data_IF_899566679358
#
_entry.id   IF_899566679358
#
_cell.length_a   1.000
_cell.length_b   1.000
_cell.length_c   1.000
_cell.angle_alpha   90.00
_cell.angle_beta   90.00
_cell.angle_gamma   90.00
#
_symmetry.space_group_name_H-M   'P 1'
#
loop_
_entity.id
_entity.type
_entity.pdbx_description
1 polymer ?
#
# COMPACT_ATOMS: atom_id res chain seq x y z
N UNK A 1 2.96 20.66 -6.93
CA UNK A 1 2.92 19.10 -7.68
C UNK A 1 3.09 18.31 -6.47
N UNK A 2 2.43 17.83 -5.93
CA UNK A 2 3.04 15.61 -5.14
C UNK A 2 4.02 15.67 -5.69
N UNK A 3 4.84 15.67 -4.50
CA UNK A 3 6.02 14.72 -4.66
C UNK A 3 5.97 13.37 -4.29
N UNK A 4 6.74 12.51 -4.89
CA UNK A 4 5.94 10.78 -4.54
C UNK A 4 7.29 10.05 -4.63
N UNK A 5 7.53 9.10 -3.49
CA UNK A 5 8.52 8.22 -3.22
C UNK A 5 8.64 7.05 -4.38
N UNK A 6 7.96 7.10 -5.43
CA UNK A 6 7.69 6.43 -6.61
C UNK A 6 8.71 6.69 -7.44
N UNK A 7 8.99 8.46 -7.59
CA UNK A 7 9.77 8.93 -8.45
C UNK A 7 10.95 8.71 -8.44
N UNK A 8 11.90 8.73 -6.95
CA UNK A 8 13.12 8.46 -6.93
C UNK A 8 13.19 7.04 -7.20
N UNK A 9 12.09 5.99 -6.74
CA UNK A 9 12.23 4.43 -7.33
C UNK A 9 12.82 4.54 -8.72
N UNK A 10 11.51 4.98 -9.59
CA UNK A 10 11.84 4.92 -10.61
C UNK A 10 13.08 5.48 -11.66
N UNK A 11 13.53 6.41 -11.07
CA UNK A 11 14.84 6.94 -11.41
C UNK A 11 15.82 6.01 -10.74
N UNK A 12 16.03 5.48 -10.02
CA UNK A 12 17.44 4.26 -9.41
C UNK A 12 16.95 3.23 -10.15
N UNK A 13 15.74 2.76 -10.30
CA UNK A 13 15.61 1.68 -11.35
C UNK A 13 16.02 1.44 -12.56
N UNK A 14 15.78 2.44 -13.36
CA UNK A 14 16.38 2.89 -14.57
C UNK A 14 17.62 3.16 -14.90
N UNK A 15 18.20 3.61 -14.05
CA UNK A 15 19.94 4.18 -13.95
C UNK A 15 20.46 2.37 -13.66
N UNK A 16 20.07 1.64 -12.48
CA UNK A 16 20.74 0.31 -12.30
C UNK A 16 20.20 -1.07 -13.04
N UNK A 17 19.16 -0.91 -13.56
CA UNK A 17 18.39 -2.07 -13.92
C UNK A 17 18.16 -1.82 -15.94
N UNK A 18 18.21 -3.20 -16.52
CA UNK A 18 17.88 -3.07 -17.99
C UNK A 18 16.64 -3.57 -18.07
N UNK A 19 15.99 -4.27 -17.15
CA UNK A 19 14.71 -4.85 -17.08
C UNK A 19 13.33 -4.10 -17.16
N UNK A 20 12.57 -4.46 -18.22
CA UNK A 20 11.19 -3.88 -18.01
C UNK A 20 10.66 -3.58 -16.49
N UNK A 21 10.23 -2.29 -15.93
CA UNK A 21 9.29 -2.56 -14.82
C UNK A 21 8.11 -2.25 -15.12
N UNK A 22 6.99 -2.89 -14.41
CA UNK A 22 5.55 -3.03 -14.10
C UNK A 22 5.57 -2.61 -12.88
N UNK A 23 4.27 -1.03 -12.95
CA UNK A 23 3.71 -0.63 -11.80
C UNK A 23 2.48 -1.43 -11.59
N UNK A 24 1.70 -2.27 -10.30
CA UNK A 24 1.02 -2.28 -10.03
C UNK A 24 0.05 -1.28 -9.02
N UNK A 25 -1.15 -1.78 -8.56
CA UNK A 25 -1.86 -0.51 -7.44
C UNK A 25 -3.04 -0.06 -8.01
N UNK A 26 -3.78 0.04 -7.26
CA UNK A 26 -5.28 0.24 -7.09
C UNK A 26 -5.25 1.77 -8.24
N UNK A 27 -6.45 1.64 -8.59
CA UNK A 27 -7.27 2.73 -9.77
C UNK A 27 -6.84 4.35 -9.01
N UNK A 28 -6.64 5.34 -9.69
CA UNK A 28 -6.59 6.65 -9.38
C UNK A 28 -5.30 6.99 -8.36
N UNK A 29 -4.00 6.16 -7.97
CA UNK A 29 -3.14 6.37 -7.30
C UNK A 29 -2.31 7.29 -7.62
N UNK A 30 -2.13 7.31 -9.40
CA UNK A 30 -1.42 8.58 -9.93
C UNK A 30 -0.21 7.57 -10.64
N UNK A 31 -0.41 6.48 -11.08
CA UNK A 31 0.84 5.39 -11.78
C UNK A 31 1.02 6.00 -13.51
N UNK A 32 -0.25 6.20 -14.02
CA UNK A 32 0.46 6.53 -15.38
C UNK A 32 0.74 8.53 -15.27
N UNK A 33 0.36 8.88 -14.12
CA UNK A 33 0.72 10.36 -13.87
C UNK A 33 2.49 10.43 -14.04
N UNK A 34 2.73 9.37 -12.65
CA UNK A 34 4.29 9.19 -12.53
C UNK A 34 5.02 8.89 -13.72
N UNK A 35 4.55 7.82 -13.87
CA UNK A 35 5.40 7.40 -15.25
C UNK A 35 5.53 8.26 -16.60
N UNK A 36 4.61 8.55 -16.76
CA UNK A 36 4.54 10.38 -17.87
C UNK A 36 5.18 11.35 -17.41
N UNK A 37 5.69 11.48 -15.93
CA UNK A 37 6.37 13.18 -15.41
C UNK A 37 7.81 12.06 -15.69
N UNK A 38 7.87 11.24 -14.77
CA UNK A 38 9.51 10.46 -15.39
C UNK A 38 10.24 9.84 -16.48
N UNK A 39 8.98 9.90 -17.83
CA UNK A 39 9.19 9.13 -18.93
C UNK A 39 10.25 10.71 -19.49
N UNK A 40 9.34 11.80 -19.13
CA UNK A 40 9.32 13.10 -20.11
C UNK A 40 11.01 13.64 -19.47
N UNK A 41 10.75 13.66 -18.33
CA UNK A 41 12.44 14.43 -17.63
C UNK A 41 13.34 13.39 -17.22
N UNK A 42 13.44 12.16 -17.99
CA UNK A 42 14.80 11.35 -17.87
C UNK A 42 14.82 10.85 -19.18
N UNK A 43 14.03 10.53 -20.03
CA UNK A 43 14.36 10.27 -21.98
C UNK A 43 14.01 11.65 -22.71
N UNK A 44 15.05 10.71 -24.13
CA UNK A 44 14.72 11.97 -24.71
C UNK A 44 13.25 12.35 -25.52
N UNK A 45 13.17 10.72 -25.88
CA UNK A 45 11.81 10.09 -26.33
C UNK A 45 11.08 9.37 -25.18
N UNK A 46 9.95 9.70 -24.96
CA UNK A 46 8.51 9.21 -24.67
C UNK A 46 7.28 8.75 -25.11
N UNK A 47 7.12 7.72 -25.26
CA UNK A 47 6.34 6.68 -26.16
C UNK A 47 5.13 5.91 -25.46
N UNK A 48 4.10 6.97 -25.13
CA UNK A 48 2.79 6.13 -24.76
C UNK A 48 1.89 4.85 -25.57
N UNK A 49 1.53 3.88 -24.86
CA UNK A 49 0.45 3.16 -25.79
C UNK A 49 -0.37 2.88 -24.91
N UNK A 50 -1.78 3.37 -24.90
CA UNK A 50 -2.92 3.00 -23.87
C UNK A 50 -3.63 2.08 -24.21
N UNK A 51 -4.01 1.02 -23.93
CA UNK A 51 -5.07 0.22 -24.63
C UNK A 51 -6.44 0.34 -24.36
N UNK A 52 -6.58 0.89 -23.26
CA UNK A 52 -7.88 1.81 -23.11
C UNK A 52 -8.98 2.63 -23.89
N UNK A 53 -7.50 3.81 -23.75
CA UNK A 53 -7.84 4.81 -24.81
C UNK A 53 -8.11 4.86 -26.29
N UNK A 54 -7.04 3.92 -26.79
CA UNK A 54 -6.97 3.27 -28.21
C UNK A 54 -7.04 1.87 -28.47
N UNK A 55 -8.49 1.26 -28.12
CA UNK A 55 -8.63 -0.05 -28.13
C UNK A 55 -8.06 -0.65 -29.64
N UNK A 56 -8.32 0.12 -30.72
CA UNK A 56 -7.75 -0.43 -32.01
C UNK A 56 -6.28 -0.66 -32.19
N UNK A 57 -5.67 -0.72 -30.78
CA UNK A 57 -4.05 -1.07 -30.71
C UNK A 57 -3.93 -2.31 -30.05
N UNK A 58 -5.02 -2.82 -29.33
CA UNK A 58 -4.88 -4.05 -28.96
C UNK A 58 -4.76 -5.08 -30.01
N UNK A 59 -6.00 -5.02 -31.31
CA UNK A 59 -5.76 -5.62 -32.82
C UNK A 59 -3.96 -5.23 -33.45
N UNK A 60 -3.48 -4.31 -32.94
CA UNK A 60 -2.37 -4.15 -33.32
C UNK A 60 -1.46 -5.14 -33.03
N UNK A 61 -1.34 -4.77 -31.74
CA UNK A 61 -0.14 -5.96 -30.96
C UNK A 61 -0.46 -7.32 -30.29
N UNK A 62 -1.58 -7.96 -30.17
CA UNK A 62 -2.36 -8.53 -30.24
C UNK A 62 -1.48 -9.68 -31.59
N UNK A 63 -1.87 -9.66 -32.36
CA UNK A 63 -1.75 -10.17 -33.61
C UNK A 63 0.59 -9.89 -33.97
N UNK A 64 0.98 -9.70 -33.33
CA UNK A 64 2.33 -9.66 -33.47
C UNK A 64 3.22 -11.12 -33.65
N UNK A 65 3.98 -10.97 -34.31
CA UNK A 65 4.39 -12.54 -34.31
C UNK A 65 5.68 -12.76 -33.47
N UNK A 66 6.31 -12.07 -33.46
CA UNK A 66 7.67 -12.06 -32.93
C UNK A 66 7.92 -10.03 -32.24
N UNK A 67 9.61 -10.00 -31.63
CA UNK A 67 9.66 -9.32 -31.23
C UNK A 67 9.85 -8.13 -32.59
N UNK A 68 10.84 -8.50 -33.83
CA UNK A 68 10.59 -7.66 -34.65
C UNK A 68 9.62 -6.81 -35.02
N UNK A 69 8.78 -7.35 -35.35
CA UNK A 69 7.44 -7.30 -35.62
C UNK A 69 6.50 -6.22 -34.69
N UNK A 70 6.45 -6.28 -33.59
CA UNK A 70 6.34 -5.22 -31.73
C UNK A 70 6.40 -4.09 -32.28
N UNK A 71 8.16 -4.11 -32.70
CA UNK A 71 8.89 -3.05 -33.09
C UNK A 71 8.67 -2.31 -34.33
N UNK A 72 7.92 -3.25 -35.24
CA UNK A 72 7.88 -2.29 -36.26
C UNK A 72 6.29 -1.77 -36.18
N UNK A 73 5.68 -2.08 -35.86
CA UNK A 73 4.13 -1.97 -35.48
C UNK A 73 4.37 -0.52 -34.47
N UNK A 74 5.64 -0.59 -33.62
CA UNK A 74 5.54 0.51 -32.57
C UNK A 74 6.08 2.13 -33.16
N UNK A 75 7.02 1.49 -34.24
CA UNK A 75 7.22 3.03 -35.36
C UNK A 75 6.42 3.30 -35.95
N UNK A 76 5.06 2.61 -36.07
CA UNK A 76 4.54 2.69 -37.55
C UNK A 76 2.85 3.54 -36.03
N UNK A 77 3.29 3.20 -35.25
CA UNK A 77 1.42 4.10 -34.98
C UNK A 77 1.90 5.14 -33.95
N UNK A 78 3.37 5.07 -33.97
CA UNK A 78 4.40 6.62 -33.18
C UNK A 78 4.74 8.06 -33.85
N UNK A 79 3.89 8.71 -33.74
CA UNK A 79 4.14 10.22 -34.60
C UNK A 79 5.88 10.33 -34.31
N UNK A 80 6.81 10.03 -34.03
CA UNK A 80 8.09 10.73 -33.56
C UNK A 80 8.72 8.98 -34.05
N UNK A 81 10.44 9.20 -33.79
CA UNK A 81 11.47 8.74 -34.53
C UNK A 81 12.16 8.14 -32.90
N UNK A 82 11.92 6.88 -32.64
CA UNK A 82 12.64 6.07 -32.00
C UNK A 82 13.78 6.41 -31.72
N UNK A 83 14.51 6.59 -30.50
CA UNK A 83 16.17 6.91 -30.50
C UNK A 83 16.53 5.61 -29.44
N UNK A 84 17.30 4.68 -30.19
CA UNK A 84 17.89 3.45 -29.28
C UNK A 84 18.48 4.00 -27.82
N UNK A 85 18.18 3.37 -26.77
CA UNK A 85 18.88 3.46 -25.76
C UNK A 85 18.46 4.57 -24.89
N UNK A 86 17.75 5.67 -25.59
CA UNK A 86 16.61 6.53 -24.82
C UNK A 86 15.66 6.78 -25.28
N UNK A 87 14.90 6.10 -25.52
CA UNK A 87 13.37 6.14 -25.65
C UNK A 87 12.95 5.26 -24.44
N UNK A 88 11.79 5.55 -23.50
CA UNK A 88 10.94 5.17 -22.94
C UNK A 88 9.94 4.54 -23.59
N UNK A 89 9.31 3.58 -23.68
CA UNK A 89 7.96 2.83 -24.34
C UNK A 89 6.99 2.70 -22.78
N UNK A 90 6.11 2.85 -22.70
CA UNK A 90 5.14 2.67 -21.84
C UNK A 90 3.56 2.19 -22.22
N UNK A 91 3.60 1.19 -21.64
CA UNK A 91 2.46 0.04 -21.96
C UNK A 91 1.33 0.30 -21.06
N UNK A 92 0.02 1.16 -21.39
CA UNK A 92 -0.23 1.37 -20.15
C UNK A 92 -1.82 0.35 -20.40
N UNK A 93 -2.65 0.15 -19.41
CA UNK A 93 -3.88 -0.73 -19.25
C UNK A 93 -3.46 -2.04 -19.98
N UNK A 94 -2.20 -2.71 -19.21
CA UNK A 94 -2.04 -3.95 -20.33
C UNK A 94 -2.52 -4.99 -19.85
N UNK A 95 -3.33 -5.00 -19.55
CA UNK A 95 -4.25 -6.23 -18.76
C UNK A 95 -5.39 -6.39 -19.94
N UNK A 96 -5.65 -5.01 -21.17
CA UNK A 96 -6.34 -5.34 -22.28
C UNK A 96 -5.15 -5.84 -23.86
N UNK A 97 -4.00 -5.62 -23.09
CA UNK A 97 -3.47 -6.68 -24.30
C UNK A 97 -2.42 -7.90 -23.43
N UNK A 98 -2.80 -8.58 -22.76
CA UNK A 98 -1.55 -9.94 -22.01
C UNK A 98 -0.51 -9.82 -23.01
N UNK A 99 -0.89 -10.64 -24.30
CA UNK A 99 0.56 -10.64 -25.46
C UNK A 99 1.50 -9.50 -25.08
N UNK A 100 1.68 -8.26 -25.12
CA UNK A 100 2.48 -7.64 -24.73
C UNK A 100 3.31 -8.30 -23.45
N UNK A 101 2.98 -8.19 -22.23
CA UNK A 101 3.31 -8.70 -20.96
C UNK A 101 4.13 -10.43 -21.35
N UNK A 102 3.73 -10.92 -22.33
CA UNK A 102 4.26 -12.03 -22.66
C UNK A 102 5.51 -11.58 -23.40
N UNK A 103 5.49 -10.73 -24.65
CA UNK A 103 6.51 -10.49 -24.83
C UNK A 103 7.85 -9.21 -24.69
N UNK A 104 7.25 -9.03 -23.16
CA UNK A 104 8.25 -8.41 -22.67
C UNK A 104 9.77 -8.52 -22.71
N UNK A 105 10.13 -10.15 -22.29
CA UNK A 105 10.95 -10.72 -22.31
C UNK A 105 11.96 -10.59 -23.37
N UNK A 106 11.19 -10.65 -24.91
CA UNK A 106 12.12 -10.96 -25.88
C UNK A 106 12.85 -9.34 -26.49
N UNK A 107 11.59 -8.44 -25.83
CA UNK A 107 11.89 -6.73 -26.25
C UNK A 107 12.81 -6.10 -25.16
N UNK A 108 13.10 -6.73 -23.91
CA UNK A 108 14.27 -6.54 -23.36
C UNK A 108 15.24 -7.25 -23.31
N UNK A 109 15.65 -8.20 -24.23
CA UNK A 109 16.42 -9.13 -24.75
C UNK A 109 16.99 -8.06 -25.91
N UNK A 110 16.23 -7.74 -26.93
CA UNK A 110 16.51 -7.26 -27.98
C UNK A 110 17.16 -5.35 -27.71
N UNK A 111 16.46 -4.90 -26.52
CA UNK A 111 17.83 -3.75 -26.24
C UNK A 111 17.36 -2.43 -26.71
N UNK A 112 17.11 -2.22 -27.55
CA UNK A 112 16.75 -0.77 -28.37
C UNK A 112 15.80 -0.36 -27.41
N UNK A 113 14.94 -0.39 -26.55
CA UNK A 113 14.18 0.74 -25.81
C UNK A 113 14.05 0.33 -24.82
N UNK A 114 13.76 0.88 -23.96
CA UNK A 114 13.40 1.01 -22.00
C UNK A 114 11.75 0.68 -21.89
N UNK A 115 11.53 -0.06 -21.13
CA UNK A 115 9.97 -0.56 -21.07
C UNK A 115 9.28 -0.20 -19.42
N UNK A 116 8.37 0.56 -19.32
CA UNK A 116 7.55 0.83 -18.12
C UNK A 116 6.11 0.27 -18.98
N UNK A 117 5.32 -0.96 -17.94
CA UNK A 117 4.20 -1.06 -18.21
C UNK A 117 3.36 -0.71 -16.69
N UNK A 118 2.06 -0.58 -17.23
CA UNK A 118 0.86 -0.37 -16.02
C UNK A 118 -0.82 -0.90 -16.46
N UNK A 119 -1.12 -0.82 -14.86
CA UNK A 119 -2.03 -1.80 -15.09
C UNK A 119 -2.86 -1.51 -14.22
N UNK A 120 -4.47 -1.06 -13.79
CA UNK A 120 -5.12 -1.25 -12.89
C UNK A 120 -6.14 -2.91 -12.75
N UNK A 121 -5.81 -3.18 -11.58
CA UNK A 121 -6.05 -4.89 -11.54
C UNK A 121 -5.18 -5.82 -11.84
N UNK A 122 -4.61 -5.44 -12.47
CA UNK A 122 -3.87 -6.57 -12.46
C UNK A 122 -3.20 -7.19 -11.88
N UNK A 123 -3.66 -7.30 -10.60
CA UNK A 123 -3.45 -8.89 -8.99
C UNK A 123 -4.30 -9.29 -9.69
N UNK A 124 -5.57 -9.31 -10.15
CA UNK A 124 -6.40 -9.81 -10.17
C UNK A 124 -6.32 -10.70 -11.77
N UNK A 125 -5.54 -9.94 -12.91
CA UNK A 125 -5.29 -10.66 -13.78
C UNK A 125 -3.95 -11.43 -14.54
N UNK A 126 -3.41 -10.80 -13.66
CA UNK A 126 -1.95 -11.72 -14.06
C UNK A 126 -1.72 -12.87 -13.95
N UNK A 127 -2.84 -13.11 -13.06
CA UNK A 127 -3.28 -15.07 -12.88
C UNK A 127 -3.44 -15.73 -14.10
N UNK A 128 -3.69 -14.84 -14.98
CA UNK A 128 -4.24 -15.53 -16.00
C UNK A 128 -3.07 -15.59 -17.73
N UNK A 129 -1.93 -15.12 -17.03
CA UNK A 129 -0.69 -15.12 -17.83
C UNK A 129 -0.50 -16.33 -18.03
N UNK A 130 0.00 -16.47 -19.94
CA UNK A 130 0.57 -18.09 -20.06
C UNK A 130 1.85 -18.10 -19.59
N UNK A 131 2.91 -17.06 -19.43
CA UNK A 131 4.55 -17.36 -18.94
C UNK A 131 4.48 -15.78 -17.94
N UNK A 132 4.76 -15.72 -17.14
CA UNK A 132 5.59 -14.59 -16.40
C UNK A 132 6.79 -14.33 -16.78
N UNK A 133 7.07 -13.22 -17.23
CA UNK A 133 8.63 -12.99 -17.70
C UNK A 133 9.71 -12.81 -16.52
N UNK A 134 9.90 -13.65 -15.57
CA UNK A 134 10.71 -13.73 -14.60
C UNK A 134 12.37 -13.68 -15.28
N UNK A 135 12.84 -12.70 -14.40
CA UNK A 135 14.19 -12.30 -14.95
C UNK A 135 14.26 -10.76 -15.78
N UNK A 136 13.32 -10.59 -16.60
CA UNK A 136 13.41 -9.81 -17.40
C UNK A 136 12.38 -8.55 -16.79
N UNK A 137 11.28 -8.62 -16.09
CA UNK A 137 10.29 -7.44 -15.47
C UNK A 137 10.62 -7.29 -14.09
N UNK A 138 10.50 -6.36 -13.49
CA UNK A 138 10.13 -7.01 -11.94
C UNK A 138 8.97 -5.40 -11.75
N UNK A 139 8.40 -6.38 -10.72
CA UNK A 139 6.36 -5.48 -10.48
C UNK A 139 7.27 -4.68 -9.26
N UNK A 140 5.99 -3.69 -9.41
CA UNK A 140 6.29 -3.02 -7.90
C UNK A 140 4.87 -2.21 -7.71
N UNK A 141 4.59 -2.52 -6.28
CA UNK A 141 2.94 -1.93 -5.63
C UNK A 141 3.54 -0.36 -5.66
N UNK A 142 2.17 0.25 -5.97
CA UNK A 142 2.08 1.21 -5.78
C UNK A 142 1.02 1.82 -4.79
N UNK A 143 1.17 2.91 -3.91
CA UNK A 143 0.07 2.59 -2.99
C UNK A 143 -0.84 4.28 -2.98
N UNK A 144 -1.80 4.60 -2.38
CA UNK A 144 -2.01 5.80 -2.06
C UNK A 144 -0.66 6.56 -1.42
N UNK A 145 -0.74 7.95 -1.57
CA UNK A 145 0.00 8.93 -0.47
C UNK A 145 0.37 8.56 0.91
N UNK A 146 1.44 7.93 1.39
CA UNK A 146 1.99 7.46 2.81
C UNK A 146 1.71 8.80 3.51
N UNK A 147 1.81 8.98 5.04
CA UNK A 147 1.74 9.78 5.96
C UNK A 147 3.15 11.37 5.46
N UNK A 148 4.03 10.53 5.28
CA UNK A 148 5.35 11.06 4.95
C UNK A 148 4.78 12.40 3.81
N UNK A 149 5.09 11.62 2.81
CA UNK A 149 4.53 12.06 1.55
C UNK A 149 2.97 13.35 1.33
N UNK A 150 2.73 12.89 2.59
CA UNK A 150 1.32 13.64 2.64
C UNK A 150 1.19 14.90 3.41
N UNK A 151 2.35 14.54 4.48
CA UNK A 151 2.93 16.03 5.38
C UNK A 151 3.38 17.02 4.22
N UNK A 152 4.63 15.99 3.72
CA UNK A 152 5.46 17.08 2.93
C UNK A 152 4.79 18.08 1.83
N UNK A 153 3.22 17.23 0.97
CA UNK A 153 2.48 17.89 0.27
C UNK A 153 1.50 18.88 1.00
N UNK A 154 1.22 19.12 2.25
CA UNK A 154 0.74 20.06 2.93
C UNK A 154 1.80 21.32 3.55
N UNK A 155 2.79 20.94 3.19
CA UNK A 155 3.91 21.66 3.58
C UNK A 155 4.69 21.37 4.82
N UNK A 156 4.46 20.48 5.26
CA UNK A 156 6.14 20.21 6.21
C UNK A 156 7.28 19.84 5.28
N UNK A 157 8.10 21.12 5.83
CA UNK A 157 9.59 20.96 5.37
C UNK A 157 10.40 19.33 5.23
N UNK A 158 11.66 19.07 4.49
CA UNK A 158 12.45 18.43 4.86
C UNK A 158 12.92 18.34 6.61
N UNK A 159 13.70 19.62 6.68
CA UNK A 159 14.23 19.58 7.65
C UNK A 159 13.39 19.13 9.54
N UNK A 160 12.05 19.21 9.22
CA UNK A 160 11.05 18.95 10.07
C UNK A 160 11.42 17.17 10.12
N UNK A 161 10.90 16.68 9.20
CA UNK A 161 10.81 15.15 8.98
C UNK A 161 11.98 14.74 9.16
N UNK A 162 13.75 15.47 9.30
CA UNK A 162 14.89 14.85 9.75
C UNK A 162 15.06 15.04 11.15
N UNK A 163 14.04 16.36 11.66
CA UNK A 163 14.51 16.22 13.04
C UNK A 163 13.46 14.93 13.96
N UNK A 164 12.38 14.62 13.09
CA UNK A 164 11.55 13.85 13.55
C UNK A 164 12.20 12.67 13.22
N UNK A 165 12.77 12.27 12.25
CA UNK A 165 13.59 10.90 12.16
C UNK A 165 14.88 10.46 13.32
N UNK A 166 15.49 11.76 13.78
CA UNK A 166 16.22 11.87 14.50
C UNK A 166 15.96 11.24 15.95
N UNK A 167 14.39 11.93 16.50
CA UNK A 167 14.07 11.69 17.55
C UNK A 167 12.88 10.90 17.66
N UNK A 168 13.17 9.78 16.64
CA UNK A 168 12.71 8.33 16.60
C UNK A 168 13.81 7.51 16.49
N UNK A 169 15.05 7.63 16.35
CA UNK A 169 16.10 6.87 16.35
C UNK A 169 16.43 6.88 17.39
N UNK A 170 16.61 7.91 18.52
CA UNK A 170 17.22 7.93 19.64
C UNK A 170 16.10 7.80 20.42
N UNK A 171 14.96 7.72 20.50
CA UNK A 171 13.89 7.44 21.43
C UNK A 171 13.68 8.86 22.60
N UNK A 172 13.74 10.04 21.95
CA UNK A 172 13.81 11.21 22.89
C UNK A 172 12.25 12.28 22.18
N UNK A 173 11.80 12.46 23.29
CA UNK A 173 10.36 13.23 23.29
C UNK A 173 10.61 14.20 21.95
N UNK A 174 9.96 14.86 21.21
CA UNK A 174 10.03 15.92 20.20
C UNK A 174 9.44 17.42 21.08
N UNK A 175 10.50 18.44 20.67
CA UNK A 175 9.57 19.75 20.75
C UNK A 175 7.95 19.50 20.99
N UNK A 176 7.48 20.57 22.15
CA UNK A 176 5.93 20.13 22.50
C UNK A 176 5.22 20.48 20.80
N UNK A 177 5.68 21.89 20.74
CA UNK A 177 4.71 22.52 19.43
C UNK A 177 5.21 21.50 17.88
N UNK A 178 6.09 21.41 17.77
CA UNK A 178 6.26 20.58 16.57
C UNK A 178 5.37 19.49 17.03
N UNK A 179 5.24 18.48 18.21
CA UNK A 179 4.09 17.30 18.35
C UNK A 179 3.16 17.43 18.20
N UNK A 180 2.61 18.68 18.68
CA UNK A 180 0.75 19.55 18.46
C UNK A 180 0.35 19.63 16.77
N UNK A 181 1.85 20.16 15.95
CA UNK A 181 1.52 20.32 14.68
C UNK A 181 1.62 19.13 13.98
N UNK A 182 2.00 18.18 14.31
CA UNK A 182 2.16 16.52 13.43
C UNK A 182 1.05 16.11 13.55
N UNK A 183 0.82 16.32 15.20
CA UNK A 183 -0.60 15.47 15.33
C UNK A 183 -1.90 16.13 14.84
N UNK A 184 -1.97 17.62 14.37
CA UNK A 184 -3.16 18.69 13.59
C UNK A 184 -2.73 17.60 12.16
N UNK A 185 -1.92 17.89 11.79
CA UNK A 185 -1.23 17.27 10.20
C UNK A 185 -1.99 15.72 10.83
N UNK A 186 -1.28 14.38 11.49
CA UNK A 186 -1.96 13.86 11.17
C UNK A 186 -3.59 13.52 10.99
N UNK A 187 -4.06 13.99 12.05
CA UNK A 187 -5.51 14.49 12.02
C UNK A 187 -6.11 14.55 10.48
N UNK A 188 -5.97 15.43 9.97
CA UNK A 188 -6.03 15.76 8.70
C UNK A 188 -5.92 14.69 7.81
N UNK A 189 -4.84 13.79 7.97
CA UNK A 189 -4.36 13.00 7.14
C UNK A 189 -5.63 11.89 7.14
N UNK A 190 -6.16 11.58 8.31
CA UNK A 190 -7.00 10.49 8.69
C UNK A 190 -8.52 10.83 7.63
N UNK A 191 -8.47 12.19 7.10
CA UNK A 191 -9.55 12.69 6.85
C UNK A 191 -9.54 12.62 4.84
N UNK A 192 -8.50 13.51 4.93
CA UNK A 192 -8.22 13.60 3.49
C UNK A 192 -7.73 12.54 2.67
N UNK A 193 -6.84 11.78 3.80
CA UNK A 193 -6.33 9.97 2.47
C UNK A 193 -5.30 10.72 2.19
N UNK A 194 -4.93 9.39 1.28
CA UNK A 194 -3.59 9.50 0.36
C UNK A 194 -4.17 9.21 -1.46
N UNK A 195 -5.27 9.70 -0.91
CA UNK A 195 -5.54 9.38 -2.71
C UNK A 195 -5.26 10.56 -3.78
N UNK A 196 -4.53 10.71 -4.61
CA UNK A 196 -3.92 11.59 -5.45
C UNK A 196 -5.01 12.82 -5.26
N UNK A 197 -6.09 12.22 -5.96
CA UNK A 197 -7.12 13.72 -6.59
C UNK A 197 -7.57 14.18 -4.88
N UNK A 198 -8.02 13.25 -3.74
CA UNK A 198 -7.98 14.16 -3.02
C UNK A 198 -7.21 14.95 -2.17
N UNK A 199 -5.69 14.44 -2.32
CA UNK A 199 -5.23 15.23 -1.56
C UNK A 199 -4.59 16.64 -2.36
N UNK A 200 -5.00 16.96 -3.94
CA UNK A 200 -4.53 17.82 -4.57
C UNK A 200 -5.95 18.57 -4.45
N UNK A 201 -7.10 18.11 -4.69
CA UNK A 201 -8.48 18.69 -4.23
C UNK A 201 -8.36 20.04 -2.80
N UNK A 202 -7.61 19.07 -1.97
CA UNK A 202 -7.44 20.11 -0.87
C UNK A 202 -6.47 20.93 -0.54
N UNK A 203 -5.60 20.64 -1.37
CA UNK A 203 -4.47 21.56 -1.54
C UNK A 203 -4.65 22.79 -2.57
N UNK A 204 -5.79 22.96 -2.98
CA UNK A 204 -6.74 23.37 -4.43
C UNK A 204 -7.69 24.52 -3.68
N UNK A 205 -8.81 23.80 -2.49
CA UNK A 205 -9.47 24.58 -2.48
C UNK A 205 -9.21 24.76 -0.27
N UNK A 206 -9.00 24.01 0.48
CA UNK A 206 -8.75 23.80 1.65
C UNK A 206 -10.31 23.50 2.41
N UNK A 207 -11.02 23.22 1.73
CA UNK A 207 -12.70 22.19 1.74
C UNK A 207 -12.66 21.06 1.92
N UNK A 208 -12.63 20.61 3.15
CA UNK A 208 -13.12 18.92 3.50
C UNK A 208 -14.52 18.70 2.61
N UNK A 209 -15.86 19.55 2.08
CA UNK A 209 -16.52 19.14 1.31
C UNK A 209 -16.54 18.75 0.21
N UNK A 210 -15.38 19.47 -0.60
CA UNK A 210 -14.84 19.02 -2.13
C UNK A 210 -13.99 17.97 -2.05
N UNK A 211 -13.33 17.59 -0.61
CA UNK A 211 -12.33 16.11 -0.63
C UNK A 211 -13.42 15.09 -0.34
N UNK A 212 -14.34 15.39 0.61
CA UNK A 212 -15.26 13.99 0.25
C UNK A 212 -16.10 13.86 -0.87
N UNK A 213 -16.54 14.53 -1.92
CA UNK A 213 -17.46 14.58 -2.80
C UNK A 213 -16.36 13.95 -4.03
N UNK A 214 -15.20 14.04 -4.00
CA UNK A 214 -13.96 13.36 -4.66
C UNK A 214 -13.84 12.10 -4.13
N UNK A 215 -13.41 11.96 -2.60
CA UNK A 215 -13.46 10.03 -2.39
C UNK A 215 -14.92 9.24 -2.38
N UNK A 216 -16.33 10.05 -2.51
CA UNK A 216 -17.20 9.41 -3.16
C UNK A 216 -17.57 9.08 -4.33
N UNK A 217 -16.59 9.90 -5.09
CA UNK A 217 -16.62 9.60 -6.32
C UNK A 217 -15.66 8.37 -6.74
N UNK A 218 -14.20 8.20 -6.07
CA UNK A 218 -13.71 7.33 -6.23
C UNK A 218 -13.75 5.77 -5.77
N UNK A 219 -14.78 5.99 -4.96
CA UNK A 219 -15.68 4.89 -4.01
C UNK A 219 -16.62 3.97 -5.07
N UNK A 220 -17.58 5.04 -6.29
CA UNK A 220 -18.41 5.28 -6.68
C UNK A 220 -17.47 4.03 -8.13
N UNK A 221 -16.35 4.73 -8.44
CA UNK A 221 -15.58 3.91 -9.70
C UNK A 221 -15.55 2.41 -9.17
N UNK A 222 -15.16 2.46 -8.18
CA UNK A 222 -14.32 0.95 -7.71
C UNK A 222 -15.73 0.00 -7.50
N UNK A 223 -16.67 0.34 -7.38
CA UNK A 223 -18.54 0.03 -6.78
C UNK A 223 -18.68 -0.50 -8.45
N UNK A 224 -18.32 0.78 -9.41
CA UNK A 224 -18.31 -0.13 -10.99
C UNK A 224 -17.62 -1.01 -11.41
N UNK A 225 -16.13 -1.11 -11.22
CA UNK A 225 -15.21 -1.72 -11.11
C UNK A 225 -15.49 -3.30 -10.60
N UNK A 226 -15.50 -2.97 -9.51
CA UNK A 226 -16.42 -4.88 -9.37
C UNK A 226 -17.73 -5.14 -10.17
N UNK A 227 -18.49 -4.08 -10.60
CA UNK A 227 -19.80 -4.65 -11.09
C UNK A 227 -19.11 -5.14 -12.44
N UNK A 228 -17.83 -4.64 -13.46
CA UNK A 228 -17.49 -4.97 -14.65
C UNK A 228 -17.08 -6.20 -14.70
N UNK A 229 -15.76 -6.36 -13.72
CA UNK A 229 -14.81 -7.20 -13.43
C UNK A 229 -15.04 -9.18 -12.97
N UNK A 230 -16.11 -9.07 -12.20
CA UNK A 230 -16.76 -10.10 -11.43
C UNK A 230 -18.54 -9.87 -11.64
N UNK A 231 -18.73 -10.31 -12.68
CA UNK A 231 -20.55 -9.97 -12.53
C UNK A 231 -20.77 -11.14 -12.14
N UNK A 232 -20.38 -12.24 -11.35
CA UNK A 232 -21.21 -12.99 -10.80
C UNK A 232 -21.15 -13.34 -9.67
N UNK A 233 -19.92 -12.65 -9.25
CA UNK A 233 -19.81 -12.19 -7.35
C UNK A 233 -19.73 -11.02 -6.82
N UNK A 234 -20.26 -10.25 -7.91
CA UNK A 234 -20.22 -8.80 -7.55
C UNK A 234 -21.10 -8.37 -6.04
N UNK A 235 -22.26 -8.95 -6.05
CA UNK A 235 -23.30 -8.46 -5.13
C UNK A 235 -22.52 -8.93 -3.40
N UNK A 236 -21.43 -9.89 -3.92
CA UNK A 236 -20.55 -10.28 -2.11
C UNK A 236 -19.60 -9.56 -1.99
N UNK A 237 -18.42 -8.99 -3.59
CA UNK A 237 -17.76 -8.11 -3.49
C UNK A 237 -18.61 -6.39 -2.73
N UNK A 238 -19.17 -6.14 -3.57
CA UNK A 238 -19.99 -4.68 -2.69
C UNK A 238 -20.30 -4.99 -1.39
N UNK A 239 -20.65 -6.13 -1.02
CA UNK A 239 -21.28 -6.28 0.60
C UNK A 239 -20.19 -6.07 1.42
N UNK A 240 -19.31 -6.98 0.68
CA UNK A 240 -17.59 -7.06 2.14
C UNK A 240 -17.32 -5.61 1.65
N UNK A 241 -17.00 -4.88 0.77
CA UNK A 241 -16.75 -3.37 0.77
C UNK A 241 -17.47 -2.92 1.89
N UNK A 242 -18.64 -2.41 1.81
CA UNK A 242 -19.83 -1.58 2.38
C UNK A 242 -20.03 -1.91 3.89
N UNK A 243 -19.41 -3.19 4.12
CA UNK A 243 -19.45 -3.10 5.61
C UNK A 243 -18.48 -3.79 6.15
N UNK A 244 -16.73 -3.14 5.40
CA UNK A 244 -15.67 -2.62 6.23
C UNK A 244 -16.19 -1.93 7.42
N UNK A 245 -16.56 -0.39 7.64
CA UNK A 245 -16.43 0.43 8.33
C UNK A 245 -17.07 -0.12 9.64
N UNK A 246 -18.46 -1.14 9.35
CA UNK A 246 -18.98 -1.55 10.65
C UNK A 246 -18.66 -2.95 11.48
N UNK A 247 -17.54 -3.39 10.00
CA UNK A 247 -16.83 -4.58 10.91
C UNK A 247 -15.40 -4.23 11.89
N UNK A 248 -14.92 -2.72 11.25
CA UNK A 248 -13.64 -2.15 12.02
C UNK A 248 -14.26 -1.77 13.35
N UNK A 249 -16.12 -1.26 13.61
CA UNK A 249 -15.96 -0.28 14.72
C UNK A 249 -16.49 -1.56 15.40
N UNK A 250 -17.01 -2.93 15.23
CA UNK A 250 -17.38 -4.29 16.27
C UNK A 250 -16.07 -4.23 17.14
N UNK A 251 -16.38 -4.41 17.84
CA UNK A 251 -15.92 -5.05 19.30
C UNK A 251 -14.46 -5.44 19.23
N UNK A 252 -14.23 -6.83 18.01
CA UNK A 252 -13.77 -7.86 17.60
C UNK A 252 -12.77 -7.32 16.60
N UNK A 253 -13.43 -6.26 15.70
CA UNK A 253 -13.05 -5.86 14.54
C UNK A 253 -12.12 -6.68 13.36
N UNK A 254 -12.70 -8.25 13.83
CA UNK A 254 -12.90 -9.54 12.65
C UNK A 254 -13.70 -9.39 11.44
N UNK A 255 -13.61 -9.57 10.65
CA UNK A 255 -14.22 -9.54 9.36
C UNK A 255 -15.46 -10.99 9.90
N UNK A 256 -16.70 -10.70 10.36
CA UNK A 256 -17.54 -11.95 10.68
C UNK A 256 -18.73 -12.39 9.36
N UNK A 257 -17.87 -13.02 8.13
CA UNK A 257 -18.85 -13.99 7.45
C UNK A 257 -20.33 -14.20 7.85
N UNK A 258 -20.61 -14.45 8.79
CA UNK A 258 -21.92 -14.50 9.66
C UNK A 258 -22.44 -13.45 9.21
N UNK A 259 -22.64 -12.06 9.36
CA UNK A 259 -23.00 -11.04 9.15
C UNK A 259 -23.67 -11.33 7.71
N UNK A 260 -22.45 -11.21 6.43
CA UNK A 260 -22.67 -11.35 5.53
C UNK A 260 -24.40 -12.24 4.92
N UNK A 261 -23.96 -13.63 5.45
CA UNK A 261 -25.35 -14.97 5.46
C UNK A 261 -24.92 -16.18 6.79
N UNK A 262 -25.83 -16.18 7.51
CA UNK A 262 -26.01 -17.08 8.24
C UNK A 262 -25.69 -18.60 7.80
N UNK A 263 -25.42 -18.66 6.68
CA UNK A 263 -25.38 -20.33 6.03
C UNK A 263 -24.64 -20.44 4.99
N UNK A 264 -23.57 -19.61 5.03
CA UNK A 264 -22.76 -19.32 3.62
C UNK A 264 -21.33 -19.46 4.17
N UNK A 265 -20.56 -20.58 3.71
CA UNK A 265 -19.33 -21.09 4.20
C UNK A 265 -18.29 -20.07 3.39
N UNK A 266 -16.93 -20.06 4.15
CA UNK A 266 -15.89 -18.86 4.02
C UNK A 266 -15.52 -19.10 2.29
N UNK A 267 -15.19 -20.60 1.86
CA UNK A 267 -14.69 -20.93 0.34
C UNK A 267 -15.41 -20.05 -0.72
N UNK A 268 -16.86 -19.89 -0.70
CA UNK A 268 -17.44 -19.00 -1.09
C UNK A 268 -17.63 -17.74 -1.20
N UNK A 269 -17.03 -16.89 -0.61
CA UNK A 269 -16.45 -15.75 -0.25
C UNK A 269 -15.15 -14.99 -0.53
N UNK A 270 -14.42 -16.09 -0.72
CA UNK A 270 -12.63 -16.35 -0.59
C UNK A 270 -12.36 -15.53 -1.91
N UNK A 271 -12.84 -15.50 -3.22
CA UNK A 271 -12.17 -15.11 -4.18
C UNK A 271 -12.83 -13.78 -4.24
N UNK A 272 -13.99 -13.20 -3.50
CA UNK A 272 -14.43 -12.20 -3.20
C UNK A 272 -13.45 -11.16 -2.33
N UNK A 273 -12.77 -11.70 -1.33
CA UNK A 273 -12.05 -10.70 -0.54
C UNK A 273 -10.18 -10.83 -1.24
N UNK A 274 -10.00 -11.74 -2.05
CA UNK A 274 -9.17 -11.40 -2.80
C UNK A 274 -9.28 -11.12 -4.07
N UNK A 275 -10.16 -10.16 -4.66
CA UNK A 275 -10.78 -9.55 -5.70
C UNK A 275 -10.55 -8.15 -4.88
N UNK A 276 -10.68 -8.15 -3.88
CA UNK A 276 -10.36 -6.54 -3.25
C UNK A 276 -9.16 -6.16 -2.75
N UNK A 277 -8.23 -7.31 -2.19
CA UNK A 277 -6.88 -7.14 -2.11
C UNK A 277 -6.16 -7.00 -3.29
N UNK A 278 -6.37 -8.07 -4.29
CA UNK A 278 -5.57 -7.77 -5.49
C UNK A 278 -6.27 -5.95 -6.48
N UNK A 279 -7.03 -6.34 -6.28
CA UNK A 279 -7.68 -4.37 -6.98
C UNK A 279 -6.74 -3.71 -5.97
N UNK A 280 -6.69 -3.54 -4.86
CA UNK A 280 -5.66 -2.62 -4.01
C UNK A 280 -6.79 -1.97 -3.21
N UNK A 281 -7.84 -2.45 -3.15
CA UNK A 281 -8.92 -1.63 -2.56
C UNK A 281 -9.27 -2.12 -1.12
N UNK A 282 -8.39 -3.22 -0.14
CA UNK A 282 -9.11 -4.00 0.91
C UNK A 282 -7.63 -4.39 0.97
N UNK A 283 -7.52 -3.94 2.59
CA UNK A 283 -5.92 -4.73 3.08
C UNK A 283 -6.29 -5.61 4.45
N UNK A 284 -6.34 -7.20 3.63
CA UNK A 284 -6.38 -8.30 5.21
C UNK A 284 -5.47 -8.22 5.40
N UNK A 285 -5.38 -8.33 7.47
CA UNK A 285 -4.52 -8.86 7.99
C UNK A 285 -5.17 -9.87 8.72
N UNK A 286 -3.96 -10.63 8.74
CA UNK A 286 -4.69 -11.87 9.43
C UNK A 286 -4.09 -12.35 10.57
N UNK A 287 -4.73 -13.32 11.28
CA UNK A 287 -4.47 -13.64 12.28
C UNK A 287 -2.95 -14.69 12.27
N UNK A 288 -1.98 -14.86 13.21
CA UNK A 288 -1.16 -15.31 13.45
C UNK A 288 -1.38 -16.53 15.10
N UNK A 289 -0.95 -17.77 15.42
CA UNK A 289 -2.16 -18.55 16.20
C UNK A 289 -0.21 -18.40 16.98
N UNK A 290 0.64 -18.33 16.45
CA UNK A 290 2.04 -17.71 17.20
C UNK A 290 2.74 -16.67 17.16
N UNK A 291 3.25 -15.76 17.76
CA UNK A 291 3.53 -14.79 16.90
C UNK A 291 5.31 -14.61 16.81
N UNK A 292 5.95 -15.87 16.49
CA UNK A 292 7.14 -16.13 16.20
C UNK A 292 7.59 -15.95 14.34
N UNK A 293 8.78 -15.71 14.52
CA UNK A 293 9.34 -15.66 12.89
C UNK A 293 9.85 -17.18 12.12
N UNK A 294 9.47 -17.23 11.19
CA UNK A 294 8.36 -16.81 10.33
C UNK A 294 6.82 -16.60 10.57
N UNK A 295 6.59 -15.46 10.45
CA UNK A 295 4.76 -15.53 10.82
C UNK A 295 4.06 -15.99 10.28
N UNK A 296 4.40 -15.98 8.66
CA UNK A 296 3.88 -16.81 7.67
C UNK A 296 3.33 -18.55 8.05
N UNK A 297 3.93 -19.44 8.42
CA UNK A 297 3.98 -19.96 8.92
C UNK A 297 3.06 -20.45 9.65
N UNK A 298 2.43 -19.61 10.91
CA UNK A 298 1.34 -19.70 11.79
C UNK A 298 0.01 -19.10 11.47
N UNK A 299 0.33 -18.47 10.07
CA UNK A 299 -1.18 -17.56 9.84
C UNK A 299 -2.32 -18.40 9.82
N UNK A 300 -3.34 -18.01 10.01
CA UNK A 300 -4.99 -18.43 9.96
C UNK A 300 -5.62 -17.59 8.71
N UNK A 301 -5.71 -18.37 7.59
CA UNK A 301 -5.98 -17.68 6.44
C UNK A 301 -7.73 -17.66 6.70
N UNK A 302 -8.57 -18.09 7.42
CA UNK A 302 -9.95 -17.66 8.08
C UNK A 302 -10.22 -16.47 8.83
N UNK A 303 -9.24 -16.67 9.49
CA UNK A 303 -9.04 -15.41 10.51
C UNK A 303 -8.39 -14.10 10.40
N UNK A 304 -9.13 -13.32 9.92
CA UNK A 304 -8.37 -12.08 9.37
C UNK A 304 -9.22 -10.56 9.71
N UNK A 305 -8.80 -9.33 9.67
CA UNK A 305 -9.72 -8.06 9.71
C UNK A 305 -9.71 -7.98 8.62
N UNK A 306 -10.03 -6.92 7.77
CA UNK A 306 -10.22 -6.09 7.12
C UNK A 306 -10.42 -4.66 6.91
N UNK A 307 -9.24 -3.76 5.94
CA UNK A 307 -9.18 -2.52 6.55
C UNK A 307 -9.35 -1.64 4.92
N UNK A 308 -9.78 -0.74 4.57
CA UNK A 308 -9.70 0.16 3.32
C UNK A 308 -8.48 0.22 3.07
N UNK A 309 -7.94 0.58 2.35
CA UNK A 309 -6.32 0.45 1.58
C UNK A 309 -6.25 2.05 1.63
N UNK A 310 -7.33 3.05 2.07
CA UNK A 310 -6.78 4.28 1.99
C UNK A 310 -8.13 4.83 3.61
N UNK A 311 -7.14 5.26 4.34
CA UNK A 311 -7.99 6.54 5.97
C UNK A 311 -9.11 7.22 5.30
N UNK A 312 -8.79 8.11 3.61
CA UNK A 312 -9.43 9.15 3.41
C UNK A 312 -11.07 8.73 2.73
N UNK A 313 -10.67 7.60 2.18
CA UNK A 313 -11.85 6.53 1.74
C UNK A 313 -12.51 6.20 2.76
N UNK A 314 -12.35 4.70 4.03
CA UNK A 314 -12.84 5.19 4.95
C UNK A 314 -13.68 6.51 5.77
N UNK A 315 -13.13 7.35 5.80
CA UNK A 315 -13.42 8.54 6.51
C UNK A 315 -14.72 8.91 5.87
N UNK A 316 -14.61 8.82 4.62
CA UNK A 316 -16.07 9.02 3.74
C UNK A 316 -17.10 8.30 3.42
N UNK A 317 -16.95 6.87 4.08
CA UNK A 317 -17.82 6.14 4.32
C UNK A 317 -18.68 6.47 5.92
N UNK A 318 -18.42 6.73 6.43
CA UNK A 318 -18.96 7.53 7.89
C UNK A 318 -20.10 8.46 7.84
N UNK A 319 -20.60 8.54 8.64
CA UNK A 319 -21.84 9.70 8.59
C UNK A 319 -21.80 11.49 8.38
N UNK A 320 -22.49 11.98 7.49
CA UNK A 320 -21.54 13.93 7.64
C UNK A 320 -21.34 14.18 8.98
N UNK A 321 -20.27 14.88 8.90
CA UNK A 321 -20.03 15.57 10.23
C UNK A 321 -18.77 15.02 11.01
N UNK A 322 -19.00 13.48 10.75
CA UNK A 322 -17.90 12.95 11.62
C UNK A 322 -16.39 13.53 11.03
N UNK A 323 -16.08 13.70 10.37
CA UNK A 323 -14.41 14.79 9.75
C UNK A 323 -14.67 15.27 10.60
N UNK A 324 -15.26 16.63 10.75
CA UNK A 324 -15.05 18.18 12.03
C UNK A 324 -15.09 17.09 12.86
N UNK A 325 -15.37 16.11 13.98
CA UNK A 325 -15.29 15.54 15.18
C UNK A 325 -13.64 15.32 15.23
N UNK A 326 -12.87 14.83 14.03
CA UNK A 326 -12.36 13.83 14.24
C UNK A 326 -11.05 14.99 13.99
N UNK A 327 -11.15 16.14 13.43
CA UNK A 327 -10.32 16.93 13.29
C UNK A 327 -10.42 17.70 15.06
N UNK A 328 -11.50 17.70 15.75
CA UNK A 328 -11.70 18.57 16.72
C UNK A 328 -11.52 17.79 18.32
N UNK A 329 -10.45 16.47 17.36
CA UNK A 329 -10.40 15.05 18.20
C UNK A 329 -11.31 15.04 19.62
N UNK A 330 -12.83 15.08 18.75
CA UNK A 330 -13.77 14.85 20.27
C UNK A 330 -13.59 13.08 20.86
N UNK A 331 -13.77 13.24 21.90
CA UNK A 331 -14.15 11.75 22.42
C UNK A 331 -15.02 11.22 22.29
N UNK A 332 -16.40 11.16 21.64
CA UNK A 332 -17.40 11.05 21.50
C UNK A 332 -16.77 9.85 20.39
N UNK A 333 -15.91 10.05 19.21
CA UNK A 333 -15.64 9.14 18.22
C UNK A 333 -14.43 8.10 18.52
N UNK A 334 -15.10 7.23 18.37
CA UNK A 334 -13.85 5.65 18.11
C UNK A 334 -12.36 5.67 17.66
N UNK A 335 -11.75 6.44 17.47
CA UNK A 335 -10.37 6.62 17.32
C UNK A 335 -9.65 5.15 16.95
N UNK A 336 -10.22 4.11 17.73
CA UNK A 336 -9.27 2.73 17.74
C UNK A 336 -9.59 2.23 16.10
N UNK A 337 -10.24 2.49 15.51
CA UNK A 337 -10.85 1.86 14.24
C UNK A 337 -10.31 2.66 12.97
N UNK A 338 -9.98 3.81 13.32
CA UNK A 338 -9.41 4.87 12.51
C UNK A 338 -8.16 4.61 12.38
N UNK A 339 -7.46 4.42 13.57
CA UNK A 339 -6.12 4.63 13.99
C UNK A 339 -5.59 3.16 13.43
N UNK A 340 -6.25 2.34 13.61
CA UNK A 340 -5.72 0.77 13.35
C UNK A 340 -5.54 0.70 11.88
N UNK A 341 -6.52 1.61 11.18
CA UNK A 341 -6.78 1.68 9.65
C UNK A 341 -5.69 2.00 8.80
N UNK A 342 -5.07 3.96 9.52
CA UNK A 342 -4.36 4.09 9.00
C UNK A 342 -2.85 3.24 9.34
N UNK A 343 -2.76 2.45 10.50
CA UNK A 343 -1.41 1.63 10.48
C UNK A 343 -1.69 1.03 9.45
N UNK A 344 -2.51 0.16 9.09
CA UNK A 344 -2.48 -1.25 8.11
C UNK A 344 -2.05 -0.36 6.91
N UNK A 345 -2.36 1.01 6.42
CA UNK A 345 -2.16 1.48 5.05
C UNK A 345 -0.87 1.82 4.81
N UNK A 346 0.09 2.45 6.47
CA UNK A 346 1.29 2.81 6.26
C UNK A 346 2.20 1.61 6.41
N UNK A 347 2.17 0.83 6.79
CA UNK A 347 2.59 -0.93 7.25
C UNK A 347 2.86 -1.26 5.70
N UNK A 348 1.54 -1.32 5.11
CA UNK A 348 0.96 -2.16 3.85
C UNK A 348 2.39 -1.76 2.76
N UNK A 349 2.22 0.44 2.97
CA UNK A 349 2.81 1.08 2.03
C UNK A 349 4.53 1.27 2.04
N UNK A 350 4.79 0.87 3.30
CA UNK A 350 6.16 0.65 3.81
C UNK A 350 6.43 -0.69 3.62
N UNK A 351 5.85 -1.75 2.89
CA UNK A 351 6.32 -3.61 2.50
C UNK A 351 6.01 -4.32 3.22
N UNK A 352 5.83 -4.18 4.90
CA UNK A 352 5.04 -5.45 5.72
C UNK A 352 4.29 -6.02 5.05
N UNK A 353 4.38 -7.36 5.74
CA UNK A 353 3.24 -8.28 5.48
C UNK A 353 2.46 -8.29 6.84
N UNK A 354 1.49 -7.65 6.98
CA UNK A 354 0.37 -7.94 7.79
C UNK A 354 -0.25 -8.85 8.65
N UNK A 355 -0.30 -8.68 10.27
CA UNK A 355 -0.52 -9.74 10.75
C UNK A 355 -1.47 -8.97 12.22
N UNK A 356 -2.22 -9.83 12.74
CA UNK A 356 -2.25 -9.55 14.02
C UNK A 356 -1.98 -11.10 14.99
N UNK A 357 -2.28 -10.69 16.12
CA UNK A 357 -2.37 -11.80 17.27
C UNK A 357 -2.98 -11.55 18.21
N UNK A 358 -3.82 -13.07 18.22
CA UNK A 358 -5.25 -13.09 19.30
C UNK A 358 -5.05 -14.25 19.56
N UNK A 359 -5.28 -14.69 20.91
CA UNK A 359 -5.05 -15.76 22.13
C UNK A 359 -5.86 -15.59 23.14
N UNK A 360 -6.78 -16.62 23.81
CA UNK A 360 -7.51 -16.35 24.62
C UNK A 360 -7.08 -16.14 26.16
N UNK A 361 -5.70 -16.62 26.20
CA UNK A 361 -4.68 -16.74 27.37
C UNK A 361 -3.85 -15.39 27.51
N UNK A 362 -3.54 -15.13 26.46
CA UNK A 362 -2.63 -13.66 26.20
C UNK A 362 -3.08 -12.63 25.99
N UNK A 363 -4.50 -12.66 24.86
CA UNK A 363 -5.11 -11.55 24.52
C UNK A 363 -5.03 -10.94 23.22
N UNK A 364 -5.07 -9.88 22.37
CA UNK A 364 -5.04 -9.28 21.54
C UNK A 364 -3.44 -8.22 21.06
N UNK A 365 -2.58 -9.02 20.34
CA UNK A 365 -2.04 -7.16 19.72
C UNK A 365 -2.75 -6.80 18.44
N UNK A 366 -2.40 -5.59 18.11
CA UNK A 366 -3.28 -4.95 16.99
C UNK A 366 -2.52 -5.57 15.77
N UNK A 367 -1.00 -5.07 15.94
CA UNK A 367 -0.43 -5.79 14.20
C UNK A 367 0.95 -6.22 14.97
N UNK A 368 1.63 -7.31 14.64
CA UNK A 368 2.53 -8.29 14.23
C UNK A 368 2.99 -8.00 12.69
N UNK A 369 4.43 -7.60 12.66
CA UNK A 369 5.28 -7.49 11.94
C UNK A 369 7.02 -7.54 11.87
N UNK A 370 7.32 -8.76 10.85
CA UNK A 370 8.52 -9.17 10.92
C UNK A 370 9.28 -8.24 10.19
N UNK A 371 10.67 -7.65 11.30
CA UNK A 371 11.58 -7.14 11.10
C UNK A 371 12.90 -6.99 11.27
N UNK A 372 13.54 -7.28 10.32
CA UNK A 372 15.31 -7.49 10.44
C UNK A 372 15.14 -9.06 10.64
N UNK A 373 14.51 -10.06 10.94
CA UNK A 373 14.06 -11.45 11.30
C UNK A 373 13.84 -11.35 12.62
N UNK A 374 13.40 -10.53 13.53
CA UNK A 374 12.60 -10.29 14.67
C UNK A 374 11.19 -10.38 14.60
N UNK A 375 10.63 -10.83 15.15
CA UNK A 375 9.21 -10.38 15.56
C UNK A 375 9.33 -9.03 16.04
N UNK A 376 8.44 -7.63 15.68
CA UNK A 376 7.79 -6.42 16.12
C UNK A 376 6.40 -6.38 16.57
N UNK A 377 5.98 -6.54 17.64
CA UNK A 377 4.34 -6.38 18.09
C UNK A 377 4.21 -4.83 17.95
N UNK A 378 3.15 -4.12 17.53
CA UNK A 378 2.33 -2.82 17.25
C UNK A 378 1.16 -3.13 18.29
N UNK A 379 0.95 -2.20 19.35
CA UNK A 379 -0.35 -1.26 19.77
C UNK A 379 -0.67 -0.29 19.64
N UNK A 380 -2.17 0.08 18.91
CA UNK A 380 -2.28 1.30 18.19
C UNK A 380 -3.37 1.47 19.72
N UNK A 381 -3.43 2.68 20.10
CA UNK A 381 -4.04 3.66 21.54
C UNK A 381 -4.03 4.73 20.52
N UNK A 382 -5.69 5.10 20.44
CA UNK A 382 -5.82 6.29 20.36
C UNK A 382 -7.07 7.61 21.95
N UNK A 383 -6.68 6.57 23.00
CA UNK A 383 -6.80 7.30 23.90
C UNK A 383 -6.05 7.47 24.72
N UNK A 384 -6.20 8.05 26.25
CA UNK A 384 -5.54 8.69 27.09
C UNK A 384 -4.61 7.71 28.12
N UNK A 385 -5.33 5.95 28.38
CA UNK A 385 -4.88 5.39 28.49
C UNK A 385 -3.77 4.49 27.69
N UNK A 386 -2.93 4.77 27.12
CA UNK A 386 -2.56 4.22 26.10
C UNK A 386 -1.04 2.90 26.81
N UNK A 387 -0.77 3.48 28.16
CA UNK A 387 0.22 2.46 28.60
C UNK A 387 -0.43 1.48 29.37
N UNK A 388 -1.73 1.22 29.31
CA UNK A 388 -2.57 0.06 29.38
C UNK A 388 -2.87 -0.99 28.48
N UNK A 389 -1.96 -1.84 27.95
CA UNK A 389 -1.63 -2.74 26.99
C UNK A 389 -1.49 -4.14 27.73
N UNK A 390 -2.52 -4.83 28.21
CA UNK A 390 -2.60 -6.12 29.05
C UNK A 390 -1.10 -7.32 27.95
N UNK A 391 -1.96 -7.53 26.67
CA UNK A 391 -1.75 -8.08 25.95
C UNK A 391 -0.19 -8.19 25.63
N UNK A 392 0.48 -7.02 25.17
CA UNK A 392 1.61 -6.71 24.84
C UNK A 392 2.29 -6.84 26.18
N UNK A 393 1.99 -6.83 26.89
CA UNK A 393 3.40 -6.95 28.68
C UNK A 393 3.17 -8.07 28.63
N UNK A 394 1.59 -9.10 27.90
CA UNK A 394 1.85 -10.77 28.23
C UNK A 394 3.07 -11.06 27.24
N UNK A 395 2.63 -10.64 26.03
CA UNK A 395 3.75 -11.40 25.20
C UNK A 395 5.23 -11.09 25.31
N UNK A 396 5.62 -9.99 26.14
CA UNK A 396 7.02 -9.41 26.36
C UNK A 396 6.90 -10.12 27.67
N UNK A 397 6.78 -10.47 28.21
CA UNK A 397 6.91 -11.65 29.37
C UNK A 397 6.98 -12.80 29.25
N UNK A 398 6.34 -13.12 28.14
CA UNK A 398 6.47 -14.48 27.98
C UNK A 398 7.89 -15.39 27.55
N UNK A 399 8.03 -16.21 27.98
CA UNK A 399 9.45 -17.22 27.95
C UNK A 399 9.51 -17.75 26.51
N UNK A 400 8.28 -17.84 25.63
CA UNK A 400 8.33 -18.57 24.75
C UNK A 400 8.56 -17.83 23.89
N UNK A 401 8.56 -16.82 23.70
CA UNK A 401 8.80 -15.09 22.36
C UNK A 401 9.29 -14.80 23.18
N UNK A 402 11.07 -14.68 22.14
CA UNK A 402 11.87 -13.52 22.60
C UNK A 402 11.56 -12.23 21.40
N UNK A 403 10.82 -11.40 22.31
CA UNK A 403 10.81 -10.11 21.74
C UNK A 403 11.80 -9.45 22.39
N UNK A 404 12.37 -8.43 21.61
CA UNK A 404 13.36 -7.87 21.86
C UNK A 404 13.09 -6.37 21.85
N UNK A 405 12.10 -5.70 21.41
CA UNK A 405 11.51 -4.33 21.78
C UNK A 405 10.11 -4.92 20.89
N UNK A 406 8.95 -3.50 21.45
CA UNK A 406 7.44 -3.10 20.91
C UNK A 406 7.64 -1.93 20.61
N UNK A 407 6.28 -1.44 20.22
CA UNK A 407 6.18 -0.17 19.97
C UNK A 407 4.72 -0.18 20.58
N UNK A 408 4.39 1.14 21.31
CA UNK A 408 3.24 1.87 21.12
C UNK A 408 2.89 2.89 20.44
N UNK A 409 1.69 2.73 19.51
CA UNK A 409 1.46 4.29 18.59
C UNK A 409 0.48 4.77 19.36
N UNK A 410 0.69 6.31 19.69
CA UNK A 410 -0.11 6.72 20.92
C UNK A 410 -0.48 8.33 20.36
N UNK A 411 -1.11 9.18 21.21
CA UNK A 411 -1.33 10.53 20.80
C UNK A 411 -0.30 11.45 21.69
N UNK A 412 0.50 10.51 22.54
CA UNK A 412 1.39 11.44 23.14
C UNK A 412 3.19 11.13 22.70
N UNK A 413 3.90 11.89 23.00
CA UNK A 413 5.25 12.41 23.26
C UNK A 413 5.94 11.26 23.15
N UNK A 414 6.84 10.86 22.44
CA UNK A 414 8.31 9.80 22.99
C UNK A 414 8.51 9.49 23.75
N UNK A 415 8.42 8.49 24.33
CA UNK A 415 8.81 7.99 25.98
C UNK A 415 9.24 6.12 25.32
N UNK A 416 10.48 5.83 26.33
CA UNK A 416 10.79 5.01 26.38
C UNK A 416 10.68 4.45 27.70
N UNK A 417 10.49 3.06 27.77
CA UNK A 417 10.06 2.25 28.79
C UNK A 417 10.82 0.79 28.72
N UNK A 418 11.96 0.11 29.05
CA UNK A 418 12.10 -0.65 29.11
C UNK A 418 12.59 -1.22 27.82
N UNK A 419 11.89 -1.98 27.01
CA UNK A 419 11.68 -2.84 25.50
C UNK A 419 10.69 -1.92 25.15
N UNK A 420 9.81 -1.44 25.60
CA UNK A 420 8.58 -0.79 25.12
C UNK A 420 9.03 0.55 24.95
N UNK A 421 8.79 1.23 23.62
CA UNK A 421 8.48 2.79 23.05
C UNK A 421 7.49 2.88 22.72
N UNK A 422 6.88 3.98 23.72
CA UNK A 422 5.88 4.94 23.17
C UNK A 422 6.06 6.13 21.75
N UNK A 423 5.37 5.60 21.00
CA UNK A 423 5.63 6.37 19.82
C UNK A 423 4.53 7.41 19.68
N UNK A 424 4.51 9.12 19.33
CA UNK A 424 3.39 9.31 18.50
C UNK A 424 3.12 8.71 17.01
N UNK A 425 1.83 8.89 17.09
CA UNK A 425 1.06 7.84 15.64
C UNK A 425 1.50 8.37 14.54
N UNK A 426 2.02 9.45 14.13
CA UNK A 426 2.72 10.40 12.99
C UNK A 426 4.48 9.70 13.07
N UNK A 427 4.83 9.31 14.18
CA UNK A 427 5.85 8.98 13.91
C UNK A 427 6.14 6.99 13.31
N UNK A 428 4.76 6.33 13.04
CA UNK A 428 4.78 5.12 12.22
C UNK A 428 5.55 5.65 10.59
N UNK A 429 5.36 6.78 10.37
CA UNK A 429 5.88 7.36 9.15
C UNK A 429 7.80 6.91 8.80
N UNK A 430 8.05 6.48 9.63
CA UNK A 430 9.37 5.89 10.07
C UNK A 430 9.96 4.40 10.20
N UNK A 431 8.75 3.77 10.57
CA UNK A 431 8.58 2.33 10.44
C UNK A 431 8.84 1.21 9.22
N UNK A 432 9.73 1.21 8.77
CA UNK A 432 10.13 1.26 7.18
C UNK A 432 10.60 -0.65 7.14
N UNK A 433 10.30 -0.96 6.20
CA UNK A 433 10.37 -2.25 5.98
C UNK A 433 11.72 -2.50 5.37
N UNK A 434 13.30 -1.83 5.79
CA UNK A 434 14.35 -1.64 4.43
C UNK A 434 15.16 -3.48 5.10
N UNK A 435 15.29 -4.05 4.02
CA UNK A 435 16.17 -4.89 3.28
C UNK A 435 17.24 -3.85 3.78
N UNK A 436 18.02 -4.77 5.01
CA UNK A 436 19.84 -5.07 5.21
C UNK A 436 20.26 -5.74 4.29
N UNK A 437 21.28 -4.45 3.76
CA UNK A 437 22.24 -5.17 2.66
C UNK A 437 22.56 -6.60 2.90
N UNK A 438 22.67 -7.49 2.33
CA UNK A 438 22.81 -8.87 2.16
C UNK A 438 24.53 -9.00 2.73
N UNK A 439 24.29 -9.36 3.70
CA UNK A 439 26.01 -9.91 4.36
C UNK A 439 26.85 -10.91 3.26
N UNK A 440 27.63 -10.31 2.40
CA UNK A 440 28.49 -11.24 1.98
C UNK A 440 28.96 -12.40 2.70
N UNK A 441 27.88 -13.24 2.26
CA UNK A 441 28.57 -15.14 3.10
C UNK A 441 29.77 -15.80 1.35
N UNK A 442 30.51 -15.74 2.10
CA UNK A 442 31.72 -16.29 1.29
C UNK A 442 32.25 -17.65 2.15
N UNK A 443 31.32 -19.33 0.89
CA UNK A 443 31.83 -20.30 1.65
C UNK A 443 33.44 -20.75 1.49
N UNK A 444 33.88 -20.70 2.52
CA UNK A 444 35.74 -20.96 1.62
C UNK A 444 35.93 -23.15 2.29
N UNK A 445 36.17 -23.22 0.98
CA UNK A 445 36.24 -24.66 0.91
C UNK A 445 37.25 -25.25 0.93
N UNK A 446 38.35 -24.22 0.81
CA UNK A 446 40.16 -24.68 0.73
C UNK A 446 40.56 -25.80 2.16
N UNK A 447 39.63 -25.84 2.84
CA UNK A 447 39.93 -26.68 3.92
C UNK A 447 39.84 -27.82 3.72
N UNK A 448 39.02 -28.62 2.73
CA UNK A 448 38.62 -29.86 2.24
C UNK A 448 39.21 -30.35 0.68
N UNK A 449 40.31 -30.47 1.12
CA UNK A 449 41.34 -31.18 0.30
C UNK A 449 42.06 -32.53 1.08
#
# INVERSE_FOLDING_TARGET
MIKRKIDRYLADFFDTHKKALMLTGARQIGKTYSIRRFGHEHFERFVEINFIENPGLVKVFSKAKNCQDILLRLSTVTSQDLIKGNTLVFFDEVQECPEIVTAIKFLVEEGSYRYILSGSLLGVEIKNLRSAPVGYMDVKDMYPLDFEEFATAVGINDRIIDVLRKHFTEGTPVDEFIHEKMMEVFRLYLIVGGMPAAVDKYLATNNLQDVMAEQQAIIRLYKQDIAKYDPDHKLYIQEIFDRIPAELDAKNKRFILKNLNENIKFSRYQNSFLWLKDAGVALPVYNVEEPTVPLILSSSRNLFKLFMADIGLLASLYADGIQLKILDNEPSINFGSIYENAVAQELQAHGFQLYYYNNKRQGELDFVIEQNGEMLPLEVKSGKDYERHKALTNVMNSTTYQVSKAYVLCNDNVKKVGKITYLPIYMLMFIKNEQKLPTQYTLDLSGQV
#
